data_IF_639216246039
#
_entry.id   IF_639216246039
#
_cell.length_a   1.000
_cell.length_b   1.000
_cell.length_c   1.000
_cell.angle_alpha   90.00
_cell.angle_beta   90.00
_cell.angle_gamma   90.00
#
_symmetry.space_group_name_H-M   'P 1'
#
loop_
_entity.id
_entity.type
_entity.pdbx_description
1 polymer ?
#
# COMPACT_ATOMS: atom_id res chain seq x y z
N UNK A 1 -16.46 -2.18 -34.65
CA UNK A 1 -15.45 -2.45 -34.26
C UNK A 1 -16.55 -3.41 -32.85
N UNK A 2 -16.04 -4.65 -33.06
CA UNK A 2 -16.47 -5.38 -31.97
C UNK A 2 -15.88 -5.25 -30.58
N UNK A 3 -16.59 -4.75 -29.67
CA UNK A 3 -16.08 -4.37 -27.97
C UNK A 3 -16.11 -5.44 -26.98
N UNK A 4 -15.16 -6.13 -27.31
CA UNK A 4 -14.58 -7.27 -26.44
C UNK A 4 -15.12 -6.75 -24.97
N UNK A 5 -16.45 -8.10 -25.06
CA UNK A 5 -16.54 -8.32 -23.40
C UNK A 5 -15.70 -8.70 -22.62
N UNK A 6 -15.13 -7.20 -21.42
CA UNK A 6 -14.15 -7.43 -20.55
C UNK A 6 -14.88 -8.37 -19.08
N UNK A 7 -14.26 -9.68 -19.41
CA UNK A 7 -13.90 -10.76 -18.13
C UNK A 7 -14.68 -9.96 -17.25
N UNK A 8 -16.06 -10.15 -16.00
CA UNK A 8 -16.02 -9.80 -14.90
C UNK A 8 -15.02 -9.61 -14.27
N UNK A 9 -15.04 -8.77 -12.74
CA UNK A 9 -13.94 -8.38 -12.34
C UNK A 9 -13.89 -9.85 -10.92
N UNK A 10 -13.05 -10.19 -10.20
CA UNK A 10 -13.19 -11.32 -9.55
C UNK A 10 -13.23 -10.72 -8.18
N UNK A 11 -13.83 -11.57 -6.80
CA UNK A 11 -15.20 -10.60 -6.00
C UNK A 11 -13.48 -9.84 -5.14
N UNK A 12 -12.21 -10.48 -5.17
CA UNK A 12 -11.39 -9.94 -4.54
C UNK A 12 -10.91 -8.84 -5.18
N UNK A 13 -10.32 -8.78 -6.53
CA UNK A 13 -10.50 -7.16 -7.27
C UNK A 13 -11.80 -6.01 -7.06
N UNK A 14 -12.83 -6.63 -7.04
CA UNK A 14 -14.11 -5.88 -6.22
C UNK A 14 -13.93 -5.35 -4.86
N UNK A 15 -13.28 -6.14 -4.18
CA UNK A 15 -13.35 -5.92 -2.62
C UNK A 15 -11.87 -4.70 -2.45
N UNK A 16 -10.83 -5.24 -3.12
CA UNK A 16 -9.80 -3.90 -3.21
C UNK A 16 -10.11 -2.88 -3.75
N UNK A 17 -11.07 -2.47 -4.90
CA UNK A 17 -11.33 -1.52 -5.52
C UNK A 17 -12.25 -0.66 -4.38
N UNK A 18 -13.16 -1.83 -3.39
CA UNK A 18 -14.54 -1.12 -2.68
C UNK A 18 -13.33 -0.11 -1.39
N UNK A 19 -12.36 -1.40 -0.94
CA UNK A 19 -11.18 -0.57 -0.10
C UNK A 19 -10.52 0.78 -0.46
N UNK A 20 -10.24 0.62 -1.52
CA UNK A 20 -9.30 1.31 -2.06
C UNK A 20 -10.31 2.82 -2.57
N UNK A 21 -11.27 2.66 -2.88
CA UNK A 21 -11.92 3.89 -2.85
C UNK A 21 -12.62 4.81 -1.64
N UNK A 22 -12.60 3.85 -0.39
CA UNK A 22 -12.81 4.34 0.87
C UNK A 22 -11.60 4.65 2.07
N UNK A 23 -10.31 4.47 1.38
CA UNK A 23 -9.65 4.58 1.76
C UNK A 23 -9.21 5.16 2.91
N UNK A 24 -9.49 6.64 2.28
CA UNK A 24 -9.66 7.52 3.10
C UNK A 24 -10.39 7.74 4.66
N UNK A 25 -11.61 6.90 4.37
CA UNK A 25 -12.53 7.30 5.40
C UNK A 25 -11.92 5.81 6.51
N UNK A 26 -11.25 5.21 5.99
CA UNK A 26 -11.46 4.11 6.81
C UNK A 26 -9.55 3.52 7.50
N UNK A 27 -8.71 4.96 7.08
CA UNK A 27 -7.07 5.01 7.28
C UNK A 27 -6.84 5.30 8.60
N UNK A 28 -7.46 5.78 9.22
CA UNK A 28 -7.39 5.94 10.69
C UNK A 28 -7.83 4.96 11.63
N UNK A 29 -8.41 3.97 11.31
CA UNK A 29 -8.71 2.48 11.79
C UNK A 29 -7.52 1.60 10.89
N UNK A 30 -6.71 1.68 10.50
CA UNK A 30 -6.46 0.51 9.62
C UNK A 30 -5.52 -0.43 10.06
N UNK A 31 -4.82 -0.05 11.19
CA UNK A 31 -3.81 -0.88 12.34
C UNK A 31 -4.89 -1.73 12.47
N UNK A 32 -6.07 -1.74 12.69
CA UNK A 32 -7.07 -2.89 13.33
C UNK A 32 -7.84 -3.51 11.94
N UNK A 33 -7.87 -3.09 11.16
CA UNK A 33 -7.89 -3.64 9.55
C UNK A 33 -6.73 -4.22 9.31
N UNK A 34 -5.88 -4.54 8.94
CA UNK A 34 -4.60 -4.76 8.44
C UNK A 34 -4.23 -6.16 8.95
N UNK A 35 -4.66 -6.09 10.03
CA UNK A 35 -4.25 -7.84 11.01
C UNK A 35 -5.20 -8.72 10.45
N UNK A 36 -6.43 -8.46 9.88
CA UNK A 36 -6.98 -9.56 8.54
C UNK A 36 -6.42 -9.43 7.41
N UNK A 37 -5.82 -8.64 6.48
CA UNK A 37 -5.24 -8.51 5.39
C UNK A 37 -4.48 -9.73 5.13
N UNK A 38 -4.34 -10.38 3.74
CA UNK A 38 -3.27 -11.20 3.37
C UNK A 38 -2.06 -9.89 2.61
N UNK A 39 -0.50 -10.69 3.29
CA UNK A 39 0.06 -9.66 2.56
C UNK A 39 0.07 -9.21 1.04
N UNK A 40 -0.24 -9.99 -0.03
CA UNK A 40 -0.83 -9.26 -1.36
C UNK A 40 -2.09 -7.94 -1.12
N UNK A 41 -2.68 -8.28 -0.51
CA UNK A 41 -3.76 -6.92 0.10
C UNK A 41 -3.29 -5.80 0.19
N UNK A 42 -2.24 -5.90 1.65
CA UNK A 42 -1.60 -5.04 2.64
C UNK A 42 -0.92 -4.36 1.48
N UNK A 43 -0.28 -5.20 0.02
CA UNK A 43 0.60 -4.74 -0.69
C UNK A 43 -0.24 -3.72 -1.85
N UNK A 44 -1.60 -4.39 -1.92
CA UNK A 44 -1.93 -3.55 -2.94
C UNK A 44 -2.75 -2.10 -2.36
N UNK A 45 -3.13 -2.29 -0.83
CA UNK A 45 -3.37 -1.05 -0.22
C UNK A 45 -2.52 -0.15 -0.14
N UNK A 46 -1.35 -0.55 0.31
CA UNK A 46 0.13 0.36 -0.26
C UNK A 46 -0.06 1.28 -1.07
N UNK A 47 -0.37 0.24 -2.51
CA UNK A 47 0.06 0.96 -3.42
C UNK A 47 -1.61 2.10 -4.07
N UNK A 48 -2.55 1.42 -3.62
CA UNK A 48 -3.91 2.27 -3.45
C UNK A 48 -3.15 4.03 -2.79
N UNK A 49 -2.95 3.87 -1.38
CA UNK A 49 -2.86 4.64 -0.76
C UNK A 49 -1.59 5.78 -1.13
N UNK A 50 -0.49 5.20 -1.95
CA UNK A 50 0.71 6.14 -2.43
C UNK A 50 0.10 6.88 -4.23
N UNK A 51 -1.13 6.29 -4.70
CA UNK A 51 -1.80 6.49 -5.52
C UNK A 51 -2.48 7.71 -5.26
N UNK A 52 -3.43 7.39 -4.08
CA UNK A 52 -4.22 8.72 -3.41
C UNK A 52 -3.50 9.69 -2.70
N UNK A 53 -1.99 9.70 -2.66
CA UNK A 53 -1.52 10.69 -1.39
C UNK A 53 -1.54 10.57 0.00
N UNK A 54 -2.13 9.38 0.61
CA UNK A 54 -2.25 9.07 1.55
C UNK A 54 -1.24 7.91 1.77
N UNK A 55 -0.40 7.77 1.31
CA UNK A 55 0.94 7.18 2.06
C UNK A 55 1.98 7.39 2.73
N UNK A 56 1.88 7.75 4.22
CA UNK A 56 2.71 7.83 5.24
C UNK A 56 3.39 7.39 5.94
N UNK A 57 4.20 7.66 6.91
CA UNK A 57 4.39 6.62 7.79
C UNK A 57 3.81 5.51 8.55
N UNK A 58 3.02 5.98 9.06
CA UNK A 58 1.78 5.45 9.72
C UNK A 58 1.05 4.73 9.09
N UNK A 59 0.95 4.52 8.08
CA UNK A 59 0.30 4.00 6.54
C UNK A 59 0.94 2.68 6.61
N UNK A 60 2.48 3.15 5.84
CA UNK A 60 3.46 1.86 5.56
C UNK A 60 4.04 1.11 6.77
N UNK A 61 3.95 1.19 7.85
CA UNK A 61 4.39 0.64 9.20
C UNK A 61 3.20 0.07 9.30
N UNK A 62 2.17 -0.22 9.45
CA UNK A 62 0.85 -0.76 9.72
C UNK A 62 0.91 -1.76 8.44
N UNK A 63 0.85 -1.39 6.96
CA UNK A 63 1.04 -2.54 6.01
C UNK A 63 1.99 -3.25 5.81
N UNK A 64 3.33 -2.97 6.70
CA UNK A 64 4.45 -3.68 6.60
C UNK A 64 4.06 -5.42 7.08
N UNK A 65 4.61 -5.99 5.87
CA UNK A 65 4.77 -7.36 5.87
C UNK A 65 6.18 -8.09 5.40
N UNK A 66 6.60 -9.11 6.23
CA UNK A 66 7.79 -9.73 5.96
C UNK A 66 8.20 -10.31 4.27
N UNK A 67 7.06 -10.67 3.80
CA UNK A 67 6.85 -10.96 2.58
C UNK A 67 7.21 -10.74 1.25
N UNK A 68 7.13 -9.08 1.36
CA UNK A 68 7.03 -8.27 0.62
C UNK A 68 8.82 -8.45 -0.17
N UNK A 69 8.71 -8.29 -1.52
CA UNK A 69 9.91 -8.07 -2.28
C UNK A 69 10.61 -6.72 -3.33
N UNK A 70 8.97 -6.17 -3.35
CA UNK A 70 8.92 -4.85 -4.17
C UNK A 70 8.15 -3.88 -3.68
N UNK A 71 8.86 -2.72 -2.97
CA UNK A 71 7.95 -1.52 -2.68
C UNK A 71 8.07 -0.34 -3.21
N UNK A 72 7.18 0.51 -3.89
CA UNK A 72 7.23 1.45 -3.81
C UNK A 72 6.68 3.10 -3.21
N UNK A 73 7.40 3.59 -2.80
CA UNK A 73 6.87 4.71 -1.81
C UNK A 73 7.45 5.71 -2.71
N UNK A 74 7.45 5.63 -3.72
CA UNK A 74 7.78 7.26 -4.59
C UNK A 74 6.29 8.40 -4.82
N UNK A 75 6.75 9.12 -4.42
CA UNK A 75 6.02 10.41 -4.19
C UNK A 75 5.06 10.42 -3.11
N UNK A 76 5.67 9.63 -2.34
CA UNK A 76 4.75 9.95 -0.55
C UNK A 76 5.20 10.60 0.34
N UNK A 77 4.09 10.61 1.64
CA UNK A 77 4.90 11.37 2.49
C UNK A 77 5.93 10.46 3.60
N UNK A 78 6.15 9.27 3.25
CA UNK A 78 6.91 8.60 4.05
C UNK A 78 8.24 8.99 4.34
N UNK A 79 8.76 9.29 5.58
CA UNK A 79 10.17 9.73 5.80
C UNK A 79 11.17 8.57 5.77
N UNK A 80 11.96 8.81 6.61
CA UNK A 80 13.52 7.84 6.55
C UNK A 80 12.93 6.57 7.73
N UNK A 81 12.45 7.71 8.70
CA UNK A 81 11.79 6.95 9.71
C UNK A 81 11.05 5.60 9.25
N UNK A 82 10.28 6.25 9.12
CA UNK A 82 9.09 5.25 8.47
C UNK A 82 9.54 4.34 7.66
N UNK A 83 10.71 4.72 6.82
CA UNK A 83 11.29 3.46 5.53
C UNK A 83 12.08 2.45 6.97
N UNK A 84 12.97 2.43 7.61
CA UNK A 84 13.35 2.30 8.93
C UNK A 84 12.97 1.07 9.62
N UNK A 85 11.31 1.88 10.03
CA UNK A 85 10.33 0.89 10.40
C UNK A 85 9.91 -0.22 9.61
N UNK A 86 9.62 0.30 8.61
CA UNK A 86 8.98 -0.29 7.54
C UNK A 86 9.93 -2.11 7.21
N UNK A 87 11.20 -1.28 7.28
CA UNK A 87 12.82 -2.35 6.94
C UNK A 87 13.08 -3.35 7.87
N UNK A 88 12.52 -2.74 9.62
CA UNK A 88 12.11 -4.08 10.98
C UNK A 88 11.90 -5.48 10.22
N UNK A 89 10.12 -4.84 9.45
CA UNK A 89 9.19 -6.13 9.01
C UNK A 89 9.92 -6.49 7.62
N UNK A 90 9.80 -6.23 6.90
CA UNK A 90 10.20 -6.30 5.10
C UNK A 90 11.27 -6.93 4.91
N UNK A 91 11.35 -8.30 5.26
CA UNK A 91 12.82 -8.64 5.12
C UNK A 91 13.10 -9.49 4.17
N UNK A 92 12.63 -9.37 2.47
CA UNK A 92 12.74 -9.35 1.46
C UNK A 92 12.34 -8.96 0.81
N UNK A 93 13.09 -7.64 0.92
CA UNK A 93 12.69 -6.44 0.09
C UNK A 93 14.19 -6.63 -1.10
N UNK A 94 13.80 -6.73 -2.54
CA UNK A 94 15.17 -6.86 -3.44
C UNK A 94 14.99 -5.29 -4.05
N UNK A 95 13.97 -4.81 -4.21
CA UNK A 95 13.71 -3.46 -4.93
C UNK A 95 12.67 -2.48 -4.20
N UNK A 96 13.23 -1.33 -4.11
CA UNK A 96 12.72 -0.12 -3.46
C UNK A 96 12.44 1.16 -4.20
N UNK A 97 11.78 1.51 -4.76
CA UNK A 97 11.37 3.32 -5.33
C UNK A 97 11.82 4.09 -4.27
N UNK A 98 12.29 4.85 -4.45
CA UNK A 98 12.34 5.88 -2.95
C UNK A 98 11.82 7.55 -4.18
N UNK A 99 11.87 7.79 -4.88
CA UNK A 99 12.05 8.99 -5.91
C UNK A 99 10.89 9.94 -5.66
N UNK A 100 11.16 11.31 -5.42
CA UNK A 100 9.80 12.32 -5.38
C UNK A 100 9.69 12.10 -3.75
N UNK A 101 9.89 11.58 -2.37
CA UNK A 101 9.73 11.42 -1.14
C UNK A 101 9.74 12.63 -0.70
N UNK A 102 8.83 13.13 0.43
CA UNK A 102 9.16 14.39 0.76
C UNK A 102 10.46 14.09 1.56
N UNK A 103 11.26 14.22 2.00
CA UNK A 103 12.36 14.63 2.94
C UNK A 103 12.67 15.96 3.51
N UNK A 104 11.99 15.66 4.95
CA UNK A 104 12.02 16.67 5.96
C UNK A 104 13.04 16.22 6.51
N UNK A 105 13.93 17.18 6.56
CA UNK A 105 15.12 17.16 7.46
C UNK A 105 15.29 17.92 8.54
#
# INVERSE_FOLDING_TARGET
MLTKKTKPRSLVNLCIGLIGRHLEDIVEDLDEIAIGLPAEIKLAVAAIARRRKLLNDDVLITLADASWEILDVSGSDVSDFGLVKAAEVCSFIKALDIRYRIVIF
#
